data_IF_477118053883
#
_entry.id   IF_477118053883
#
_cell.length_a   1.000
_cell.length_b   1.000
_cell.length_c   1.000
_cell.angle_alpha   90.00
_cell.angle_beta   90.00
_cell.angle_gamma   90.00
#
_symmetry.space_group_name_H-M   'P 1'
#
loop_
_entity.id
_entity.type
_entity.pdbx_description
1 polymer ?
#
# COMPACT_ATOMS: atom_id res chain seq x y z
N UNK A 1 -42.61 45.52 23.61
CA UNK A 1 -42.79 44.98 22.79
C UNK A 1 -42.03 43.32 22.65
N UNK A 2 -42.98 42.57 23.01
CA UNK A 2 -42.32 41.26 23.42
C UNK A 2 -41.80 40.38 21.95
N UNK A 3 -40.47 39.60 22.03
CA UNK A 3 -40.31 38.92 21.26
C UNK A 3 -40.99 37.11 21.55
N UNK A 4 -41.80 36.90 20.82
CA UNK A 4 -42.90 35.75 20.84
C UNK A 4 -41.86 34.77 20.14
N UNK A 5 -40.10 34.25 20.69
CA UNK A 5 -39.52 32.72 20.40
C UNK A 5 -40.37 31.81 20.20
N UNK A 6 -40.67 31.22 19.03
CA UNK A 6 -41.91 30.17 18.27
C UNK A 6 -41.60 29.00 19.50
N UNK A 7 -42.27 28.57 19.66
CA UNK A 7 -41.71 26.90 20.13
C UNK A 7 -41.78 25.87 19.77
N UNK A 8 -41.35 25.60 17.85
CA UNK A 8 -40.94 25.50 17.27
C UNK A 8 -38.91 25.75 16.82
N UNK A 9 -38.23 26.90 17.81
CA UNK A 9 -36.62 27.34 17.13
C UNK A 9 -36.52 26.33 19.11
N UNK A 10 -37.40 26.59 19.87
CA UNK A 10 -36.85 25.82 21.29
C UNK A 10 -36.94 24.57 21.20
N UNK A 11 -37.19 23.87 20.44
CA UNK A 11 -37.57 22.22 19.71
C UNK A 11 -36.55 22.13 19.12
N UNK A 12 -36.02 22.65 18.09
CA UNK A 12 -34.76 22.50 17.17
C UNK A 12 -33.95 22.84 18.28
N UNK A 13 -33.02 23.68 18.94
CA UNK A 13 -32.15 23.56 19.96
C UNK A 13 -32.31 23.03 20.93
N UNK A 14 -33.05 22.10 21.54
CA UNK A 14 -33.18 21.12 22.36
C UNK A 14 -32.81 19.84 21.40
N UNK A 15 -33.18 19.42 20.69
CA UNK A 15 -32.99 18.31 19.30
C UNK A 15 -31.26 18.15 19.03
N UNK A 16 -30.96 19.73 19.12
CA UNK A 16 -29.25 20.10 18.62
C UNK A 16 -28.15 19.23 19.82
N UNK A 17 -28.95 19.86 21.29
CA UNK A 17 -28.24 19.68 22.49
C UNK A 17 -28.46 17.81 22.39
N UNK A 18 -29.75 17.35 22.26
CA UNK A 18 -29.45 16.01 22.49
C UNK A 18 -28.78 15.17 21.30
N UNK A 19 -28.80 15.35 20.17
CA UNK A 19 -27.55 15.14 19.45
C UNK A 19 -26.10 15.09 19.58
N UNK A 20 -25.90 16.10 19.93
CA UNK A 20 -24.70 16.05 20.57
C UNK A 20 -24.03 15.95 21.86
N UNK A 21 -25.26 15.23 22.50
CA UNK A 21 -25.17 14.87 24.14
C UNK A 21 -25.46 13.31 24.27
N UNK A 22 -25.66 12.85 22.69
CA UNK A 22 -25.82 11.27 22.48
C UNK A 22 -27.30 10.23 23.31
N UNK A 23 -28.06 11.56 23.74
CA UNK A 23 -29.27 11.51 24.40
C UNK A 23 -30.44 11.18 23.39
N UNK A 24 -31.08 10.06 23.09
CA UNK A 24 -32.27 9.75 22.42
C UNK A 24 -33.63 9.69 23.45
N UNK A 25 -34.32 10.28 23.77
CA UNK A 25 -35.24 10.29 24.48
C UNK A 25 -36.64 9.62 23.68
N UNK A 26 -36.88 8.36 23.92
CA UNK A 26 -38.12 7.66 23.89
C UNK A 26 -39.01 7.96 24.51
N UNK A 27 -40.04 8.28 24.59
CA UNK A 27 -41.12 8.68 25.23
C UNK A 27 -42.15 7.35 25.23
N UNK A 28 -42.44 6.57 26.75
CA UNK A 28 -42.84 5.55 27.03
C UNK A 28 -43.74 5.71 28.24
N UNK A 29 -44.77 5.44 28.58
CA UNK A 29 -45.44 6.22 29.38
C UNK A 29 -45.11 5.24 30.94
N UNK A 30 -45.38 6.14 32.06
CA UNK A 30 -45.15 5.67 33.23
C UNK A 30 -43.89 4.91 33.48
N UNK A 31 -42.91 5.15 33.97
CA UNK A 31 -42.03 4.36 34.73
C UNK A 31 -40.30 4.86 34.43
N UNK A 32 -39.41 5.81 35.02
CA UNK A 32 -38.06 5.51 35.29
C UNK A 32 -36.93 4.52 34.99
N UNK A 33 -36.72 4.18 34.12
CA UNK A 33 -35.88 2.87 33.92
C UNK A 33 -34.30 3.91 33.66
N UNK A 34 -33.57 3.06 34.62
CA UNK A 34 -32.06 3.74 34.36
C UNK A 34 -31.77 3.47 33.09
N UNK A 35 -31.40 4.46 32.13
CA UNK A 35 -30.29 4.46 31.05
C UNK A 35 -29.30 3.16 30.81
N UNK A 36 -29.53 2.36 30.84
CA UNK A 36 -28.42 1.20 30.52
C UNK A 36 -27.51 2.09 29.67
N UNK A 37 -26.41 2.38 29.93
CA UNK A 37 -25.30 3.34 29.41
C UNK A 37 -24.45 1.97 28.21
N UNK A 38 -25.00 2.16 26.85
CA UNK A 38 -24.72 0.94 26.29
C UNK A 38 -23.34 1.05 25.86
N UNK A 39 -22.68 0.38 26.94
CA UNK A 39 -21.21 0.20 26.30
C UNK A 39 -20.49 -0.59 25.27
N UNK A 40 -20.02 0.07 24.11
CA UNK A 40 -20.09 -0.47 22.86
C UNK A 40 -19.00 -1.84 23.71
N UNK A 41 -19.22 -2.98 22.73
CA UNK A 41 -18.19 -4.37 23.04
C UNK A 41 -16.86 -3.97 22.90
N UNK A 42 -15.89 -3.51 23.05
CA UNK A 42 -14.57 -3.08 22.92
C UNK A 42 -13.79 -3.27 24.65
N UNK A 43 -13.23 -4.20 24.91
CA UNK A 43 -12.48 -4.77 25.65
C UNK A 43 -11.06 -3.70 25.76
N UNK A 44 -10.75 -4.05 27.21
CA UNK A 44 -9.47 -3.39 27.54
C UNK A 44 -8.50 -4.13 26.86
N UNK A 45 -7.88 -5.64 26.62
CA UNK A 45 -7.28 -6.56 25.61
C UNK A 45 -7.51 -5.88 24.67
N UNK A 46 -8.53 -5.43 24.10
CA UNK A 46 -8.55 -5.90 22.42
C UNK A 46 -7.64 -4.08 22.26
N UNK A 47 -7.92 -3.54 22.92
CA UNK A 47 -6.72 -1.94 22.99
C UNK A 47 -5.24 -2.18 23.30
N UNK A 48 -5.07 -3.38 24.24
CA UNK A 48 -4.02 -3.52 24.44
C UNK A 48 -2.69 -4.50 23.41
N UNK A 49 -4.12 -5.53 22.96
CA UNK A 49 -2.92 -5.85 21.89
C UNK A 49 -3.60 -5.19 20.17
N UNK A 50 -4.06 -3.85 20.25
CA UNK A 50 -3.88 -3.13 19.72
C UNK A 50 -2.40 -2.19 19.53
N UNK A 51 -2.22 -1.77 20.89
CA UNK A 51 -1.07 -1.21 21.32
C UNK A 51 0.11 -1.84 20.51
N UNK A 52 0.06 -2.92 21.35
CA UNK A 52 1.19 -3.93 20.56
C UNK A 52 1.90 -3.84 19.27
N UNK A 53 0.27 -3.95 18.55
CA UNK A 53 0.29 -4.18 17.13
C UNK A 53 1.52 -3.01 16.21
N UNK A 54 0.64 -1.76 16.92
CA UNK A 54 1.04 -0.56 16.94
C UNK A 54 2.70 -0.26 16.93
N UNK A 55 2.95 -0.33 18.60
CA UNK A 55 4.12 -0.37 18.95
C UNK A 55 5.29 -1.06 17.91
N UNK A 56 4.95 -2.51 17.53
CA UNK A 56 6.05 -2.85 17.05
C UNK A 56 6.14 -2.24 15.55
N UNK A 57 5.44 -1.37 15.21
CA UNK A 57 5.13 -0.62 14.00
C UNK A 57 6.73 0.71 13.97
N UNK A 58 6.99 1.06 14.92
CA UNK A 58 7.99 1.88 14.99
C UNK A 58 7.70 3.21 14.56
N UNK A 59 6.20 3.92 14.34
CA UNK A 59 5.93 4.43 13.46
C UNK A 59 6.31 6.04 13.90
N UNK A 60 5.86 7.34 13.28
CA UNK A 60 6.42 8.47 14.04
C UNK A 60 5.26 9.35 14.60
N UNK A 61 5.16 10.15 15.05
CA UNK A 61 4.37 11.22 16.01
C UNK A 61 3.50 11.59 15.08
N UNK A 62 2.17 12.37 15.22
CA UNK A 62 0.91 12.51 14.83
C UNK A 62 1.33 14.32 15.01
N UNK A 63 -0.06 14.84 15.20
CA UNK A 63 0.32 16.59 15.23
C UNK A 63 0.45 16.83 16.76
N UNK A 64 -0.09 16.21 17.44
CA UNK A 64 -0.26 16.10 19.16
C UNK A 64 1.41 16.50 19.47
N UNK A 65 2.27 15.49 18.65
CA UNK A 65 4.30 15.79 18.90
C UNK A 65 4.80 14.41 20.04
N UNK A 66 3.47 13.81 20.15
CA UNK A 66 3.58 12.45 21.19
C UNK A 66 4.59 11.58 20.89
N UNK A 67 5.45 11.32 21.36
CA UNK A 67 6.54 10.01 20.28
C UNK A 67 6.03 8.90 21.56
N UNK A 68 6.60 7.91 21.28
CA UNK A 68 6.57 6.44 21.67
C UNK A 68 7.07 6.57 23.63
N UNK A 69 8.27 7.63 23.84
CA UNK A 69 9.25 7.90 25.05
C UNK A 69 7.94 8.69 25.63
N UNK A 70 7.50 9.17 25.23
CA UNK A 70 5.90 10.70 26.01
C UNK A 70 5.03 9.31 26.14
N UNK A 71 4.58 8.93 25.06
CA UNK A 71 2.81 7.94 25.40
C UNK A 71 3.70 6.53 26.90
N UNK A 72 4.45 6.06 26.71
CA UNK A 72 4.69 4.50 27.59
C UNK A 72 5.14 5.67 28.91
N UNK A 73 5.88 6.72 29.24
CA UNK A 73 5.40 7.27 30.68
C UNK A 73 4.21 7.43 30.99
N UNK A 74 2.92 7.61 30.30
CA UNK A 74 1.63 7.16 30.81
C UNK A 74 0.92 6.34 30.11
N UNK A 75 1.38 5.42 30.11
CA UNK A 75 1.10 3.89 29.50
C UNK A 75 -0.63 3.67 29.99
N UNK A 76 -0.70 3.07 31.00
CA UNK A 76 -1.83 3.04 31.81
C UNK A 76 -3.10 4.10 31.27
N UNK A 77 -2.38 5.09 31.91
CA UNK A 77 -3.49 6.01 31.59
C UNK A 77 -4.05 6.59 30.61
N UNK A 78 -2.61 6.59 29.24
CA UNK A 78 -3.61 6.57 27.68
C UNK A 78 -4.26 5.55 27.18
N UNK A 79 -4.21 4.56 27.43
CA UNK A 79 -4.80 3.36 27.24
C UNK A 79 -5.76 3.03 27.95
N UNK A 80 -6.02 3.20 29.23
CA UNK A 80 -7.26 3.77 29.82
C UNK A 80 -8.57 4.62 29.46
N UNK A 81 -7.96 5.60 29.05
CA UNK A 81 -8.55 6.96 28.55
C UNK A 81 -9.00 6.80 27.31
N UNK A 82 -8.34 6.03 26.35
CA UNK A 82 -8.63 5.45 25.08
C UNK A 82 -9.59 4.31 25.30
N UNK A 83 -9.48 2.97 25.70
CA UNK A 83 -10.27 2.50 26.13
C UNK A 83 -12.38 3.16 26.62
N UNK A 84 -11.71 3.93 27.23
CA UNK A 84 -12.88 4.32 28.00
C UNK A 84 -13.88 4.93 26.87
N UNK A 85 -13.31 6.13 26.39
CA UNK A 85 -13.67 6.90 24.72
C UNK A 85 -14.04 5.92 23.85
N UNK A 86 -13.86 4.84 23.91
CA UNK A 86 -13.89 3.86 22.52
C UNK A 86 -15.09 3.07 23.13
N UNK A 87 -15.05 2.74 24.17
CA UNK A 87 -16.28 1.48 25.09
C UNK A 87 -17.62 2.54 25.14
N UNK A 88 -17.32 4.16 25.83
CA UNK A 88 -18.38 4.93 25.54
C UNK A 88 -19.50 5.85 24.23
N UNK A 89 -18.53 5.52 22.85
CA UNK A 89 -18.97 6.16 22.07
C UNK A 89 -18.48 7.74 22.20
N UNK A 90 -17.66 7.96 22.54
CA UNK A 90 -17.25 9.51 22.60
C UNK A 90 -15.43 9.59 22.39
N UNK A 91 -15.26 8.63 21.52
CA UNK A 91 -13.98 8.48 20.25
C UNK A 91 -14.23 9.65 19.09
N UNK A 92 -13.42 10.58 18.78
CA UNK A 92 -13.38 11.35 17.95
C UNK A 92 -11.55 11.52 17.54
N UNK A 93 -11.06 11.09 16.35
CA UNK A 93 -9.91 10.56 16.18
C UNK A 93 -9.41 12.39 15.90
N UNK A 94 -8.01 12.91 16.39
CA UNK A 94 -7.33 14.58 15.78
C UNK A 94 -7.50 14.66 14.51
N UNK A 95 -6.94 15.76 14.71
CA UNK A 95 -6.45 15.98 13.28
C UNK A 95 -4.94 15.09 12.58
N UNK A 96 -4.99 14.75 11.20
CA UNK A 96 -3.92 13.86 10.42
C UNK A 96 -2.97 14.81 10.05
N UNK A 97 -1.91 14.51 10.83
CA UNK A 97 -0.44 15.50 10.08
C UNK A 97 -0.04 14.93 8.74
N UNK A 98 -0.32 16.20 7.77
CA UNK A 98 0.16 16.16 6.60
C UNK A 98 1.69 15.93 5.86
N UNK A 99 2.16 14.86 5.76
CA UNK A 99 3.82 14.95 5.14
C UNK A 99 4.20 14.59 3.44
N UNK A 100 4.94 15.28 3.28
CA UNK A 100 5.19 15.73 1.57
C UNK A 100 6.03 14.64 1.21
N UNK A 101 5.77 13.54 0.21
CA UNK A 101 6.81 12.68 0.41
C UNK A 101 6.98 11.89 -1.37
N UNK A 102 8.20 12.60 -1.73
CA UNK A 102 8.36 12.79 -3.15
C UNK A 102 8.23 11.52 -3.97
N UNK A 103 7.24 11.60 -4.84
CA UNK A 103 7.21 10.72 -5.86
C UNK A 103 8.27 10.21 -6.46
N UNK A 104 8.72 8.92 -7.20
CA UNK A 104 9.70 8.87 -8.10
C UNK A 104 9.82 9.08 -9.53
N UNK A 105 8.45 9.48 -9.92
CA UNK A 105 7.95 10.07 -11.13
C UNK A 105 8.09 11.86 -11.52
N UNK A 106 8.37 12.47 -10.33
CA UNK A 106 7.93 13.95 -10.51
C UNK A 106 6.83 13.98 -8.95
N UNK A 107 6.48 15.40 -8.79
CA UNK A 107 5.28 15.61 -7.41
C UNK A 107 5.22 14.85 -6.31
N UNK A 108 4.67 15.29 -5.13
CA UNK A 108 4.65 14.73 -4.29
C UNK A 108 3.57 13.75 -3.76
N UNK A 109 3.06 12.77 -2.53
CA UNK A 109 2.34 11.90 -2.40
C UNK A 109 2.09 12.34 -0.98
N UNK A 110 1.35 13.07 -0.38
CA UNK A 110 0.89 13.22 1.30
C UNK A 110 0.66 12.39 2.04
N UNK A 111 1.36 12.30 2.98
CA UNK A 111 1.14 10.90 4.30
C UNK A 111 0.17 11.99 5.02
N UNK A 112 -1.20 11.55 5.16
CA UNK A 112 -1.52 11.52 6.70
C UNK A 112 -0.90 10.76 7.98
N UNK A 113 -0.61 11.35 8.69
CA UNK A 113 -0.18 10.50 10.10
C UNK A 113 -0.72 10.78 10.97
N UNK A 114 -1.46 9.72 11.49
CA UNK A 114 -2.57 10.15 13.06
C UNK A 114 -1.70 10.25 13.81
N UNK A 115 -2.32 10.20 14.88
CA UNK A 115 -1.69 10.39 16.49
C UNK A 115 -1.55 8.91 17.34
N UNK A 116 -0.54 8.94 18.09
CA UNK A 116 -0.32 7.48 18.54
C UNK A 116 -1.23 7.03 18.57
N UNK A 117 -2.47 7.80 19.52
CA UNK A 117 -3.73 7.38 20.28
C UNK A 117 -4.62 7.09 19.18
N UNK A 118 -5.26 7.81 18.17
CA UNK A 118 -5.79 7.58 16.46
C UNK A 118 -5.37 6.23 15.99
N UNK A 119 -3.62 5.70 15.84
CA UNK A 119 -3.62 4.50 15.11
C UNK A 119 -3.90 3.29 16.30
N UNK A 120 -3.77 3.40 17.65
CA UNK A 120 -3.78 2.20 18.54
C UNK A 120 -5.86 1.75 18.15
N UNK A 121 -6.66 3.32 17.83
CA UNK A 121 -7.94 3.07 17.85
C UNK A 121 -8.49 2.82 16.44
N UNK A 122 -7.41 3.06 15.60
CA UNK A 122 -7.79 2.20 14.36
C UNK A 122 -7.65 1.15 14.26
N UNK A 123 -6.75 0.03 14.80
CA UNK A 123 -5.95 -1.12 15.00
C UNK A 123 -7.26 -1.86 15.91
N UNK A 124 -7.65 -0.90 17.03
CA UNK A 124 -9.21 -1.89 17.30
C UNK A 124 -9.87 -2.11 16.86
N UNK A 125 -10.40 -0.80 15.22
CA UNK A 125 -11.62 -0.90 14.47
C UNK A 125 -10.90 -1.72 13.65
N UNK A 126 -10.03 -1.59 13.22
CA UNK A 126 -9.45 -2.63 11.63
C UNK A 126 -9.37 -4.35 12.37
N UNK A 127 -8.86 -5.00 13.56
CA UNK A 127 -9.09 -5.87 13.95
C UNK A 127 -10.46 -6.35 14.29
N UNK A 128 -11.22 -5.32 14.41
CA UNK A 128 -13.03 -5.89 14.67
C UNK A 128 -13.72 -5.84 13.14
N UNK A 129 -13.46 -5.28 12.10
CA UNK A 129 -13.63 -5.14 11.06
C UNK A 129 -13.10 -5.93 10.04
N UNK A 130 -12.23 -6.57 9.98
CA UNK A 130 -11.51 -7.37 9.12
C UNK A 130 -12.02 -8.97 8.85
N UNK A 131 -12.50 -9.17 10.38
CA UNK A 131 -13.25 -11.02 10.06
C UNK A 131 -14.49 -10.68 9.42
N UNK A 132 -15.18 -9.60 8.89
CA UNK A 132 -16.25 -9.47 8.83
C UNK A 132 -15.95 -8.95 6.91
N UNK A 133 -15.04 -8.56 6.70
CA UNK A 133 -14.75 -7.87 5.34
C UNK A 133 -13.53 -9.10 4.44
N UNK A 134 -12.45 -8.99 5.11
CA UNK A 134 -11.47 -10.14 4.66
C UNK A 134 -11.81 -11.40 3.84
N UNK A 135 -12.99 -12.19 4.60
CA UNK A 135 -13.33 -13.32 3.53
C UNK A 135 -14.17 -12.99 2.30
N UNK A 136 -14.81 -11.97 2.35
CA UNK A 136 -15.28 -11.59 1.27
C UNK A 136 -14.22 -11.33 -0.02
N UNK A 137 -13.35 -11.06 0.31
CA UNK A 137 -12.15 -10.76 -1.09
C UNK A 137 -11.65 -11.82 -1.37
N UNK A 138 -11.56 -10.95 -2.97
CA UNK A 138 -11.40 -12.07 -3.96
C UNK A 138 -10.15 -12.58 -3.87
N UNK A 139 -10.00 -13.92 -4.30
CA UNK A 139 -9.13 -14.82 -4.24
C UNK A 139 -7.68 -13.64 -4.99
N UNK A 140 -8.07 -13.26 -5.89
CA UNK A 140 -6.82 -12.79 -6.92
C UNK A 140 -6.65 -11.11 -5.96
N UNK A 141 -6.87 -10.56 -5.16
CA UNK A 141 -6.87 -9.74 -4.52
C UNK A 141 -5.45 -9.43 -3.46
N UNK A 142 -4.62 -9.18 -3.56
CA UNK A 142 -3.22 -9.41 -2.91
C UNK A 142 -3.09 -8.68 -1.27
N UNK A 143 -3.21 -7.19 -1.64
CA UNK A 143 -2.54 -6.83 -0.78
C UNK A 143 -3.22 -6.37 0.41
N UNK A 144 -2.50 -5.99 1.40
CA UNK A 144 -2.96 -6.26 3.01
C UNK A 144 -3.67 -7.06 3.42
N UNK A 145 -3.61 -8.19 3.04
CA UNK A 145 -4.22 -9.60 3.40
C UNK A 145 -3.42 -10.70 4.01
N UNK A 146 -3.47 -10.96 5.35
CA UNK A 146 -3.09 -12.21 5.78
C UNK A 146 -2.53 -13.72 4.86
N UNK A 147 -1.09 -14.07 4.87
CA UNK A 147 -1.27 -14.61 3.67
C UNK A 147 -0.84 -14.78 2.34
N UNK A 148 -0.97 -13.74 1.94
CA UNK A 148 -0.50 -12.70 0.09
C UNK A 148 0.33 -12.21 1.01
N UNK A 149 1.13 -11.90 -0.76
CA UNK A 149 2.27 -11.20 -1.30
C UNK A 149 2.35 -10.86 -2.15
N UNK A 150 3.40 -9.77 -2.33
CA UNK A 150 3.39 -9.35 -3.59
C UNK A 150 3.73 -10.45 -4.76
N UNK A 151 4.74 -11.33 -4.26
CA UNK A 151 5.43 -12.41 -5.18
C UNK A 151 4.57 -13.31 -5.55
N UNK A 152 3.13 -13.73 -5.18
CA UNK A 152 2.06 -14.53 -5.30
C UNK A 152 1.82 -13.39 -6.55
N UNK A 153 1.21 -12.33 -6.16
CA UNK A 153 0.38 -11.49 -7.62
C UNK A 153 1.51 -11.97 -8.75
N UNK A 154 2.58 -11.32 -8.51
CA UNK A 154 3.57 -11.06 -9.59
C UNK A 154 3.97 -12.87 -10.22
N UNK A 155 3.76 -13.76 -9.79
CA UNK A 155 4.16 -15.62 -9.93
C UNK A 155 2.52 -15.50 -11.00
N UNK A 156 1.57 -15.31 -10.55
CA UNK A 156 0.02 -15.65 -11.21
C UNK A 156 -0.05 -14.57 -12.37
N UNK A 157 0.43 -13.68 -12.19
CA UNK A 157 0.60 -12.52 -13.77
C UNK A 157 1.43 -13.12 -14.50
N UNK A 158 2.70 -13.70 -14.27
CA UNK A 158 3.85 -14.09 -14.90
C UNK A 158 3.29 -15.58 -15.55
N UNK A 159 2.64 -16.25 -15.03
CA UNK A 159 2.15 -17.56 -15.63
C UNK A 159 0.55 -17.22 -16.56
N UNK A 160 -0.28 -15.83 -16.40
CA UNK A 160 -1.52 -15.49 -16.50
C UNK A 160 -1.01 -15.10 -18.29
N UNK A 161 0.06 -14.28 -18.00
CA UNK A 161 0.89 -13.38 -19.70
C UNK A 161 1.27 -14.45 -20.72
N UNK A 162 1.48 -16.27 -20.23
CA UNK A 162 1.72 -16.72 -20.98
C UNK A 162 0.45 -17.11 -21.54
N UNK A 163 -0.25 -17.38 -21.72
CA UNK A 163 -1.64 -17.85 -21.96
C UNK A 163 -2.33 -16.91 -22.34
N UNK A 164 -3.00 -15.48 -22.26
CA UNK A 164 -3.20 -14.65 -22.62
C UNK A 164 -2.29 -13.85 -23.66
N UNK A 165 -3.08 -13.28 -24.56
CA UNK A 165 -2.23 -12.40 -25.67
C UNK A 165 -2.37 -11.00 -25.15
N UNK A 166 -3.30 -10.72 -24.66
CA UNK A 166 -3.79 -8.94 -24.44
C UNK A 166 -3.52 -8.94 -22.59
N UNK A 167 -3.18 -7.71 -21.76
CA UNK A 167 -3.65 -7.60 -20.93
C UNK A 167 -3.66 -5.64 -20.66
N UNK A 168 -5.16 -5.53 -19.73
CA UNK A 168 -4.90 -4.08 -19.34
C UNK A 168 -4.23 -4.00 -18.29
N UNK A 169 -3.17 -3.22 -17.95
CA UNK A 169 -2.87 -2.73 -17.00
C UNK A 169 -3.19 -1.21 -16.52
N UNK A 170 -3.95 -1.40 -15.53
CA UNK A 170 -5.23 -0.39 -14.86
C UNK A 170 -4.10 0.30 -14.06
N UNK A 171 -4.44 1.40 -14.29
CA UNK A 171 -4.08 2.53 -12.50
C UNK A 171 -5.13 4.05 -12.38
N UNK A 172 -5.61 3.72 -11.31
CA UNK A 172 -6.63 4.76 -10.75
C UNK A 172 -5.88 5.90 -10.39
N UNK A 173 -6.46 6.95 -11.03
CA UNK A 173 -5.71 8.22 -11.00
C UNK A 173 -6.32 9.17 -9.55
N UNK A 174 -5.06 9.23 -8.42
CA UNK A 174 -5.14 9.76 -6.93
C UNK A 174 -6.36 8.96 -6.30
N UNK A 175 -6.36 7.50 -6.74
CA UNK A 175 -7.62 6.26 -6.18
C UNK A 175 -7.56 7.10 -3.98
N UNK A 176 -6.34 6.89 -3.63
CA UNK A 176 -6.90 6.92 -1.92
C UNK A 176 -7.11 8.10 -1.76
N UNK A 177 -6.78 9.48 -2.75
CA UNK A 177 -7.39 10.42 -2.03
C UNK A 177 -9.02 10.92 -2.85
N UNK A 178 -9.59 10.13 -3.52
CA UNK A 178 -10.62 10.38 -4.67
C UNK A 178 -11.93 9.22 -4.04
N UNK A 179 -11.66 8.71 -3.04
CA UNK A 179 -12.72 7.35 -2.32
C UNK A 179 -13.41 8.22 -1.84
N UNK A 180 -15.16 8.71 -2.73
CA UNK A 180 -16.15 9.04 -2.13
C UNK A 180 -16.35 8.38 -0.99
N UNK A 181 -16.59 8.92 0.13
CA UNK A 181 -17.38 8.61 1.32
C UNK A 181 -18.64 8.24 1.43
N UNK A 182 -19.23 8.86 1.01
CA UNK A 182 -20.69 8.46 0.81
C UNK A 182 -20.60 6.73 0.23
N UNK A 183 -20.23 6.42 -0.72
CA UNK A 183 -20.08 5.16 -1.47
C UNK A 183 -19.35 4.09 -0.64
N UNK A 184 -18.13 4.77 0.11
CA UNK A 184 -17.10 4.14 0.97
C UNK A 184 -18.41 3.27 2.33
N UNK A 185 -19.02 4.70 2.61
CA UNK A 185 -19.97 3.94 3.68
C UNK A 185 -21.13 2.94 3.78
N UNK A 186 -21.66 3.32 2.16
CA UNK A 186 -22.21 2.27 1.72
C UNK A 186 -21.82 0.57 1.82
N UNK A 187 -21.09 0.61 1.16
CA UNK A 187 -19.67 -0.83 1.37
C UNK A 187 -19.73 -1.24 2.66
N UNK A 188 -18.96 -0.28 3.51
CA UNK A 188 -18.74 -0.83 5.13
C UNK A 188 -20.05 -1.04 5.98
N UNK A 189 -21.56 0.03 5.68
CA UNK A 189 -22.85 -0.97 6.55
C UNK A 189 -23.21 -2.09 5.48
N UNK A 190 -22.90 -2.15 4.21
CA UNK A 190 -23.37 -3.93 3.57
C UNK A 190 -22.71 -5.04 4.38
N UNK A 191 -21.36 -5.12 4.42
CA UNK A 191 -20.34 -5.59 4.96
C UNK A 191 -20.51 -6.45 6.28
N UNK A 192 -20.26 -5.05 6.88
CA UNK A 192 -20.12 -4.99 8.90
C UNK A 192 -21.45 -4.54 9.18
N UNK A 193 -21.99 -5.75 10.61
CA UNK A 193 -23.42 -5.40 10.55
C UNK A 193 -23.77 -4.46 11.96
N UNK A 194 -22.06 -4.21 12.34
CA UNK A 194 -21.91 -3.38 13.70
C UNK A 194 -22.38 -2.10 13.52
N UNK A 195 -23.11 -1.67 13.68
CA UNK A 195 -23.81 0.17 13.35
C UNK A 195 -22.87 0.83 14.11
N UNK A 196 -22.03 0.70 15.92
CA UNK A 196 -21.17 1.61 16.27
C UNK A 196 -20.03 1.66 15.18
N UNK A 197 -19.13 0.85 14.63
CA UNK A 197 -18.63 0.54 13.91
C UNK A 197 -18.48 2.03 12.60
N UNK A 198 -19.83 2.09 11.75
CA UNK A 198 -19.57 3.02 11.04
C UNK A 198 -19.47 4.22 11.15
N UNK A 199 -20.22 4.54 13.02
CA UNK A 199 -19.67 6.07 13.16
C UNK A 199 -18.42 6.34 13.32
N UNK A 200 -17.38 5.24 13.64
CA UNK A 200 -16.16 5.03 14.29
C UNK A 200 -15.09 5.88 12.48
N UNK A 201 -15.68 4.59 11.59
CA UNK A 201 -15.30 4.55 10.51
C UNK A 201 -15.49 6.34 9.94
N UNK A 202 -16.68 6.61 9.85
CA UNK A 202 -16.98 8.62 9.75
C UNK A 202 -16.21 9.02 9.98
N UNK A 203 -16.02 9.16 11.48
CA UNK A 203 -15.36 10.12 12.02
C UNK A 203 -14.50 10.20 11.80
N UNK A 204 -13.60 8.73 11.30
CA UNK A 204 -12.53 9.14 11.05
C UNK A 204 -11.65 9.51 9.54
N UNK A 205 -12.91 9.06 8.81
CA UNK A 205 -13.07 9.60 7.23
C UNK A 205 -13.26 11.48 6.86
N UNK A 206 -13.91 11.72 8.06
CA UNK A 206 -13.88 13.33 8.17
C UNK A 206 -12.60 13.88 9.24
N UNK A 207 -11.80 13.18 9.41
CA UNK A 207 -11.10 13.84 10.24
C UNK A 207 -10.54 14.86 9.32
N UNK A 208 -9.83 15.89 9.78
CA UNK A 208 -9.08 16.87 8.48
C UNK A 208 -7.57 17.07 9.00
N UNK A 209 -7.47 17.28 7.61
CA UNK A 209 -5.80 17.25 7.71
C UNK A 209 -5.26 18.28 8.58
N UNK A 210 -4.06 18.46 9.15
CA UNK A 210 -3.36 19.68 9.13
C UNK A 210 -2.10 19.76 8.52
N UNK A 211 -2.07 20.95 7.46
CA UNK A 211 -1.05 21.35 6.82
C UNK A 211 0.09 21.50 7.37
N UNK A 212 1.11 21.81 6.81
CA UNK A 212 2.84 22.21 7.04
C UNK A 212 2.28 23.45 7.90
N UNK A 213 1.70 24.59 7.25
CA UNK A 213 1.06 25.73 7.95
C UNK A 213 1.07 25.69 9.14
N UNK A 214 0.16 24.63 9.66
CA UNK A 214 -0.64 24.58 10.71
C UNK A 214 -2.06 24.18 10.57
N UNK A 215 -2.44 25.10 9.34
CA UNK A 215 -4.29 24.93 9.17
C UNK A 215 -4.20 23.87 8.84
N UNK A 216 -5.88 23.91 9.62
CA UNK A 216 -6.77 22.86 9.34
C UNK A 216 -7.56 22.64 8.10
N UNK A 217 -7.80 21.63 7.02
CA UNK A 217 -8.38 21.20 6.16
C UNK A 217 -9.29 19.94 6.12
N UNK A 218 -10.63 20.71 5.82
CA UNK A 218 -11.48 19.43 6.06
C UNK A 218 -11.19 18.40 5.10
N UNK A 219 -12.08 16.85 5.31
CA UNK A 219 -11.74 15.86 4.30
C UNK A 219 -13.04 15.11 4.10
N UNK A 220 -12.98 15.78 2.53
CA UNK A 220 -14.46 15.67 2.34
C UNK A 220 -14.41 14.31 1.16
N UNK A 221 -13.47 13.56 0.76
CA UNK A 221 -13.27 12.24 0.17
C UNK A 221 -11.86 12.17 0.63
N UNK A 222 -11.43 10.79 0.33
CA UNK A 222 -10.53 9.90 0.03
C UNK A 222 -10.28 9.31 1.24
N UNK A 223 -9.53 8.18 1.86
CA UNK A 223 -8.84 7.31 3.07
C UNK A 223 -7.89 8.42 3.31
N UNK A 224 -7.46 8.64 4.95
CA UNK A 224 -5.69 8.81 5.05
C UNK A 224 -4.97 8.12 4.44
N UNK A 225 -4.44 8.33 3.85
CA UNK A 225 -3.02 7.80 3.39
C UNK A 225 -1.97 7.25 4.54
N UNK A 226 -1.90 5.97 5.19
CA UNK A 226 -0.72 6.10 6.50
C UNK A 226 -2.02 5.80 7.78
N UNK A 227 -3.15 5.68 7.51
CA UNK A 227 -4.14 5.61 8.60
C UNK A 227 -3.97 4.00 9.09
N UNK A 228 -4.57 3.09 9.96
CA UNK A 228 -4.19 1.95 10.07
C UNK A 228 -4.91 1.06 9.30
N UNK A 229 -6.44 1.41 9.47
CA UNK A 229 -7.66 1.24 9.00
C UNK A 229 -7.91 1.30 7.00
N UNK A 230 -7.33 2.67 6.90
CA UNK A 230 -7.23 2.64 5.50
C UNK A 230 -7.02 1.66 4.48
N UNK A 231 -6.15 0.94 4.60
CA UNK A 231 -5.57 0.02 3.54
C UNK A 231 -6.91 -1.36 3.56
N UNK A 232 -7.61 -1.46 4.51
CA UNK A 232 -8.49 -2.52 4.72
C UNK A 232 -10.09 -2.16 4.04
N UNK A 233 -10.51 -0.56 4.28
CA UNK A 233 -11.03 0.35 4.05
C UNK A 233 -11.65 0.53 2.32
N UNK A 234 -10.09 0.86 2.02
CA UNK A 234 -9.73 1.02 0.07
C UNK A 234 -9.85 -0.64 -0.59
N UNK A 235 -9.42 -1.57 -0.03
CA UNK A 235 -9.74 -2.89 -0.32
C UNK A 235 -11.10 -3.13 -0.42
N UNK A 236 -12.02 -3.18 0.38
CA UNK A 236 -13.26 -2.96 0.64
C UNK A 236 -13.97 -2.65 -0.09
N UNK A 237 -13.57 -1.23 -0.98
CA UNK A 237 -14.49 -0.08 -1.75
C UNK A 237 -13.77 -0.76 -3.16
N UNK A 238 -12.53 -1.24 -3.57
CA UNK A 238 -12.18 -1.95 -4.51
C UNK A 238 -13.10 -3.53 -4.90
N UNK A 239 -13.10 -4.14 -3.62
CA UNK A 239 -13.78 -5.22 -3.68
C UNK A 239 -15.29 -4.74 -4.51
N UNK A 240 -16.23 -4.00 -4.10
CA UNK A 240 -17.49 -3.46 -4.61
C UNK A 240 -17.45 -3.05 -5.83
N UNK A 241 -16.23 -2.02 -6.20
CA UNK A 241 -16.18 -1.33 -7.45
C UNK A 241 -15.61 -2.36 -8.22
N UNK A 242 -14.54 -3.26 -8.24
CA UNK A 242 -14.11 -3.67 -8.99
C UNK A 242 -13.86 -5.41 -9.17
N UNK A 243 -13.56 -5.82 -7.98
CA UNK A 243 -13.33 -7.39 -7.64
C UNK A 243 -14.92 -8.23 -7.79
N UNK A 244 -15.92 -8.23 -6.83
CA UNK A 244 -17.01 -8.93 -7.04
C UNK A 244 -17.60 -8.25 -8.40
N UNK A 245 -17.52 -6.96 -8.55
CA UNK A 245 -18.68 -6.64 -10.27
C UNK A 245 -18.14 -6.93 -11.38
N UNK A 246 -16.48 -7.03 -11.56
CA UNK A 246 -16.08 -7.34 -12.92
C UNK A 246 -16.40 -9.28 -13.33
N UNK A 247 -16.93 -9.75 -12.21
CA UNK A 247 -17.11 -11.00 -12.03
C UNK A 247 -18.53 -11.47 -12.22
N UNK A 248 -19.27 -10.69 -11.75
CA UNK A 248 -20.68 -10.65 -12.52
C UNK A 248 -21.08 -9.97 -13.78
N UNK A 249 -20.58 -8.97 -13.73
CA UNK A 249 -21.40 -8.25 -14.89
C UNK A 249 -20.74 -8.84 -16.05
N UNK A 250 -19.44 -9.02 -16.74
CA UNK A 250 -18.96 -9.41 -17.48
C UNK A 250 -18.83 -9.98 -18.16
N UNK A 251 -19.50 -11.42 -17.89
CA UNK A 251 -19.97 -12.96 -18.11
C UNK A 251 -18.98 -13.63 -18.40
N UNK A 252 -17.55 -13.16 -18.28
CA UNK A 252 -16.73 -13.93 -18.77
C UNK A 252 -15.67 -14.37 -17.37
N UNK A 253 -15.08 -15.31 -16.98
CA UNK A 253 -14.57 -15.97 -15.87
C UNK A 253 -12.94 -15.29 -16.34
N UNK A 254 -12.53 -13.66 -16.06
CA UNK A 254 -11.74 -12.71 -16.14
C UNK A 254 -10.59 -13.04 -15.31
N UNK A 255 -9.70 -13.33 -15.64
CA UNK A 255 -8.39 -13.29 -15.18
C UNK A 255 -7.67 -12.43 -14.72
N UNK A 256 -7.47 -11.98 -13.19
CA UNK A 256 -6.88 -10.59 -13.25
C UNK A 256 -5.41 -10.77 -11.82
N UNK A 257 -5.02 -10.20 -11.00
CA UNK A 257 -4.55 -9.70 -10.36
C UNK A 257 -4.78 -7.83 -9.81
N UNK A 258 -5.01 -8.12 -8.75
CA UNK A 258 -4.95 -6.41 -8.22
C UNK A 258 -4.17 -6.49 -6.59
N UNK A 259 -3.36 -5.27 -6.41
CA UNK A 259 -2.48 -5.61 -5.29
C UNK A 259 -2.44 -3.49 -5.18
N UNK A 260 -4.09 -3.59 -4.64
CA UNK A 260 -4.43 -2.63 -3.92
C UNK A 260 -4.93 -1.61 -5.19
N UNK A 261 -4.41 -0.79 -5.46
CA UNK A 261 -4.94 0.09 -7.08
C UNK A 261 -4.09 -0.50 -7.94
N UNK A 262 -2.89 -0.91 -8.24
CA UNK A 262 -2.49 -1.69 -8.93
C UNK A 262 -3.21 -2.76 -9.79
N UNK A 263 -3.93 -3.16 -10.71
CA UNK A 263 -4.48 -3.86 -10.85
C UNK A 263 -4.30 -4.17 -12.65
N UNK A 264 -4.12 -5.22 -13.12
CA UNK A 264 -3.62 -6.15 -14.16
C UNK A 264 -4.99 -7.37 -14.37
N UNK A 265 -5.49 -7.39 -15.73
CA UNK A 265 -6.56 -7.64 -16.14
C UNK A 265 -6.00 -8.28 -17.79
N UNK A 266 -6.45 -9.63 -17.46
CA UNK A 266 -5.67 -10.94 -18.61
C UNK A 266 -6.98 -10.94 -20.05
N UNK A 267 -6.75 -10.84 -21.03
CA UNK A 267 -7.54 -11.09 -22.56
C UNK A 267 -7.08 -11.97 -23.32
N UNK A 268 -8.34 -12.40 -24.08
CA UNK A 268 -7.26 -13.31 -24.74
C UNK A 268 -7.83 -12.84 -26.27
N UNK A 269 -8.60 -11.34 -26.35
CA UNK A 269 -8.46 -10.60 -27.67
C UNK A 269 -8.23 -8.97 -27.72
N UNK A 270 -7.99 -8.57 -28.56
CA UNK A 270 -8.53 -6.84 -28.10
C UNK A 270 -9.76 -6.19 -28.28
N UNK A 271 -10.55 -7.00 -28.93
CA UNK A 271 -11.95 -6.51 -28.62
C UNK A 271 -12.26 -7.18 -27.14
N UNK A 272 -12.24 -8.00 -26.59
CA UNK A 272 -12.65 -8.46 -25.33
C UNK A 272 -11.85 -7.19 -24.60
N UNK A 273 -10.23 -6.82 -24.55
CA UNK A 273 -9.74 -5.99 -23.50
C UNK A 273 -10.13 -4.44 -24.23
N UNK A 274 -10.67 -4.32 -25.19
CA UNK A 274 -11.29 -2.69 -25.14
C UNK A 274 -13.22 -2.79 -24.73
N UNK A 275 -13.73 -4.08 -24.93
CA UNK A 275 -15.19 -3.98 -24.46
C UNK A 275 -14.68 -3.96 -22.69
N UNK A 276 -14.08 -4.86 -22.08
CA UNK A 276 -13.79 -4.61 -20.56
C UNK A 276 -13.33 -2.86 -20.16
N UNK A 277 -12.24 -2.03 -20.50
CA UNK A 277 -11.86 -1.41 -20.30
C UNK A 277 -12.54 -0.30 -20.38
N UNK A 278 -13.25 0.13 -21.50
CA UNK A 278 -14.87 0.93 -21.72
C UNK A 278 -15.79 0.73 -20.68
N UNK A 279 -16.26 -0.73 -20.25
CA UNK A 279 -17.43 -1.04 -19.20
C UNK A 279 -16.76 -0.37 -17.83
N UNK A 280 -15.19 -1.03 -17.85
CA UNK A 280 -14.45 -0.42 -16.17
C UNK A 280 -14.16 1.22 -16.12
N UNK A 281 -14.61 2.07 -17.30
CA UNK A 281 -14.58 3.09 -17.37
C UNK A 281 -15.57 3.79 -16.83
N UNK A 282 -16.54 3.62 -17.30
CA UNK A 282 -18.38 3.88 -17.02
C UNK A 282 -18.38 3.41 -15.70
N UNK A 283 -17.69 2.25 -15.35
CA UNK A 283 -18.08 2.00 -13.93
C UNK A 283 -18.05 2.33 -12.76
N UNK A 284 -16.21 2.60 -12.85
CA UNK A 284 -15.39 3.85 -12.33
C UNK A 284 -15.67 5.20 -11.95
N UNK A 285 -16.68 5.63 -13.43
CA UNK A 285 -17.04 6.93 -13.09
C UNK A 285 -18.73 7.26 -12.83
N UNK A 286 -19.62 5.96 -12.57
CA UNK A 286 -20.66 5.74 -11.77
C UNK A 286 -19.83 5.39 -10.05
N UNK A 287 -19.21 5.31 -9.78
CA UNK A 287 -18.48 5.00 -8.44
C UNK A 287 -17.80 6.17 -7.78
N UNK A 288 -17.22 6.90 -8.85
CA UNK A 288 -16.98 8.48 -8.41
C UNK A 288 -15.24 8.06 -8.68
N UNK A 289 -14.94 7.48 -8.89
CA UNK A 289 -13.78 7.06 -9.50
C UNK A 289 -13.45 7.34 -10.71
N UNK A 290 -11.54 7.63 -11.10
CA UNK A 290 -11.14 8.49 -12.73
C UNK A 290 -9.96 7.29 -13.18
N UNK A 291 -10.62 6.52 -14.24
CA UNK A 291 -8.70 5.77 -14.42
C UNK A 291 -8.17 6.41 -14.72
N UNK A 292 -6.86 6.47 -14.54
CA UNK A 292 -5.28 7.37 -15.42
C UNK A 292 -5.33 7.24 -16.79
N UNK A 293 -5.73 8.06 -17.74
CA UNK A 293 -5.78 8.23 -18.80
C UNK A 293 -4.71 8.17 -20.17
N UNK A 294 -3.43 8.33 -19.14
CA UNK A 294 -1.88 7.88 -19.86
C UNK A 294 -1.90 6.92 -19.23
N UNK A 295 -1.85 6.53 -18.40
CA UNK A 295 -1.62 5.13 -17.67
C UNK A 295 -2.06 3.80 -17.87
N UNK A 296 -3.27 4.04 -17.49
CA UNK A 296 -4.44 2.79 -18.11
C UNK A 296 -4.00 2.40 -19.54
N UNK A 297 -3.85 1.53 -20.01
CA UNK A 297 -3.63 0.88 -21.29
C UNK A 297 -3.96 -0.76 -21.50
N UNK A 298 -3.99 -0.77 -22.84
CA UNK A 298 -3.92 -2.24 -23.67
C UNK A 298 -2.90 -2.80 -23.89
N UNK A 299 -2.04 -3.43 -23.53
CA UNK A 299 -0.85 -4.21 -24.06
C UNK A 299 -0.69 -5.60 -24.37
N UNK A 300 -0.12 -5.97 -25.99
CA UNK A 300 -0.05 -7.05 -26.55
C UNK A 300 1.10 -7.76 -25.96
N UNK A 301 0.23 -8.68 -25.62
CA UNK A 301 1.35 -10.20 -25.54
C UNK A 301 1.69 -10.90 -26.22
N UNK A 302 0.93 -10.76 -27.21
CA UNK A 302 1.22 -12.13 -28.44
C UNK A 302 3.01 -12.14 -28.21
N UNK A 303 3.26 -13.26 -28.62
CA UNK A 303 4.66 -14.40 -28.64
C UNK A 303 5.06 -13.60 -30.54
N UNK A 304 3.75 -14.57 -30.86
CA UNK A 304 4.00 -15.00 -32.05
C UNK A 304 3.75 -14.12 -33.29
N UNK A 305 4.93 -14.09 -34.18
CA UNK A 305 4.70 -12.70 -34.91
C UNK A 305 4.09 -12.78 -35.80
N UNK A 306 3.21 -14.18 -35.96
CA UNK A 306 2.22 -14.39 -36.91
C UNK A 306 0.82 -14.07 -36.67
N UNK A 307 0.79 -14.22 -35.62
CA UNK A 307 -0.18 -13.86 -34.97
C UNK A 307 -1.05 -12.64 -34.69
N UNK A 308 0.39 -11.14 -34.89
CA UNK A 308 0.21 -10.15 -34.84
C UNK A 308 -0.50 -9.02 -35.85
N UNK A 309 -0.82 -8.36 -35.74
CA UNK A 309 -1.26 -7.53 -37.15
C UNK A 309 -0.53 -6.48 -37.78
N UNK A 310 0.08 -6.34 -38.83
CA UNK A 310 1.04 -5.64 -39.46
C UNK A 310 1.07 -4.42 -38.49
N UNK A 311 2.25 -4.22 -37.84
CA UNK A 311 2.70 -3.44 -37.38
C UNK A 311 2.62 -3.14 -36.17
N UNK A 312 2.08 -4.21 -35.38
CA UNK A 312 1.62 -4.65 -33.75
C UNK A 312 3.27 -5.31 -32.90
N UNK A 313 3.63 -4.18 -32.30
CA UNK A 313 4.97 -4.82 -31.62
C UNK A 313 4.64 -5.50 -30.18
N UNK A 314 4.93 -6.31 -29.65
CA UNK A 314 5.23 -7.49 -28.40
C UNK A 314 5.79 -6.15 -27.33
N UNK A 315 4.52 -5.75 -26.22
CA UNK A 315 4.80 -4.26 -25.81
C UNK A 315 4.89 -4.87 -24.01
N UNK A 316 5.81 -4.45 -23.44
CA UNK A 316 6.24 -4.16 -22.49
C UNK A 316 5.31 -3.85 -21.42
N UNK A 317 4.97 -4.32 -20.06
CA UNK A 317 4.20 -2.95 -18.89
C UNK A 317 5.29 -3.72 -17.35
N UNK A 318 4.72 -3.00 -16.61
CA UNK A 318 5.73 -3.08 -15.30
C UNK A 318 4.73 -2.91 -14.49
N UNK A 319 4.51 -4.13 -13.25
CA UNK A 319 3.49 -4.57 -12.50
C UNK A 319 4.32 -4.69 -11.33
N UNK A 320 4.07 -4.08 -10.12
CA UNK A 320 4.52 -4.67 -8.50
C UNK A 320 6.71 -4.32 -8.59
N UNK A 321 7.01 -3.31 -9.13
CA UNK A 321 8.57 -3.09 -9.62
C UNK A 321 9.11 -4.26 -10.73
N UNK A 322 8.23 -5.03 -11.48
CA UNK A 322 9.29 -6.06 -12.36
C UNK A 322 8.01 -5.62 -13.64
N UNK A 323 8.89 -5.48 -14.23
CA UNK A 323 8.88 -5.56 -16.00
C UNK A 323 8.59 -6.96 -16.45
N UNK A 324 7.17 -7.30 -17.35
CA UNK A 324 7.27 -8.18 -17.69
C UNK A 324 7.54 -8.11 -19.71
N UNK A 325 8.18 -8.71 -19.66
CA UNK A 325 8.58 -9.11 -21.46
C UNK A 325 9.09 -10.42 -21.57
N UNK A 326 9.27 -10.39 -23.20
CA UNK A 326 9.35 -12.03 -23.92
C UNK A 326 10.75 -12.01 -23.17
N UNK A 327 11.08 -12.99 -23.03
CA UNK A 327 12.42 -13.84 -22.81
C UNK A 327 12.54 -15.01 -23.79
N UNK A 328 13.96 -15.76 -24.39
CA UNK A 328 14.26 -17.19 -24.24
C UNK A 328 14.83 -17.44 -23.88
N UNK A 329 14.40 -19.08 -23.18
CA UNK A 329 14.41 -19.39 -22.44
C UNK A 329 15.29 -21.29 -22.96
N UNK A 330 16.44 -21.78 -22.75
CA UNK A 330 17.22 -22.67 -23.50
C UNK A 330 16.13 -24.05 -22.38
N UNK A 331 15.56 -24.86 -23.61
CA UNK A 331 15.11 -26.03 -22.97
C UNK A 331 16.05 -27.43 -23.30
N UNK A 332 15.94 -28.21 -22.35
CA UNK A 332 16.60 -29.31 -22.62
C UNK A 332 15.79 -30.32 -23.95
N UNK A 333 14.74 -30.53 -24.63
CA UNK A 333 14.26 -31.05 -25.45
C UNK A 333 14.37 -29.70 -26.24
N UNK A 334 14.97 -30.44 -27.75
CA UNK A 334 15.53 -28.98 -29.02
C UNK A 334 14.30 -27.39 -29.07
N UNK A 335 15.06 -26.72 -28.59
CA UNK A 335 14.82 -25.18 -28.87
C UNK A 335 14.73 -24.26 -27.98
N UNK A 336 14.87 -23.32 -28.13
CA UNK A 336 14.44 -22.10 -27.42
C UNK A 336 13.34 -21.65 -27.35
N UNK A 337 12.57 -21.62 -25.88
CA UNK A 337 11.27 -21.06 -26.09
C UNK A 337 11.32 -19.84 -25.13
N UNK A 338 10.07 -19.10 -26.22
CA UNK A 338 9.96 -17.38 -25.77
C UNK A 338 8.75 -17.14 -25.01
N UNK A 339 9.45 -17.18 -24.10
CA UNK A 339 7.84 -16.97 -22.59
C UNK A 339 8.22 -15.56 -22.04
N UNK A 340 7.30 -14.87 -21.66
CA UNK A 340 6.44 -13.62 -20.82
C UNK A 340 7.81 -14.21 -19.57
N UNK A 341 8.47 -13.29 -18.95
CA UNK A 341 8.90 -13.30 -17.59
C UNK A 341 8.96 -12.28 -17.03
N UNK A 342 9.49 -12.03 -15.78
CA UNK A 342 9.31 -11.01 -14.51
C UNK A 342 10.61 -10.66 -14.45
N UNK A 343 11.31 -9.62 -14.48
CA UNK A 343 12.57 -8.92 -14.37
C UNK A 343 12.32 -7.67 -13.82
N UNK A 344 13.35 -7.05 -12.71
CA UNK A 344 13.18 -5.86 -12.46
C UNK A 344 13.15 -5.34 -13.20
N UNK A 345 12.44 -4.00 -13.18
CA UNK A 345 11.52 -2.87 -14.26
C UNK A 345 13.21 -1.76 -13.80
N UNK A 346 13.09 -0.98 -15.10
CA UNK A 346 14.08 -0.18 -15.32
C UNK A 346 14.16 1.03 -13.99
N UNK A 347 13.01 1.49 -13.77
CA UNK A 347 12.15 2.56 -12.87
C UNK A 347 12.94 1.67 -11.52
N UNK A 348 12.81 0.42 -10.71
CA UNK A 348 13.29 -0.11 -10.17
C UNK A 348 14.41 0.28 -9.97
N UNK A 349 15.13 -0.79 -10.78
CA UNK A 349 16.67 -0.84 -11.10
C UNK A 349 17.14 0.77 -10.86
N UNK A 350 16.73 2.18 -11.37
CA UNK A 350 17.47 2.95 -11.22
C UNK A 350 17.52 3.60 -10.29
N UNK A 351 16.19 3.24 -9.33
CA UNK A 351 16.01 4.14 -7.55
C UNK A 351 16.78 3.37 -6.83
N UNK A 352 16.87 1.89 -6.84
CA UNK A 352 18.17 1.55 -6.25
C UNK A 352 19.62 1.79 -6.49
N UNK A 353 20.28 1.80 -7.71
CA UNK A 353 21.43 2.88 -8.43
C UNK A 353 21.14 4.04 -7.53
N UNK A 354 20.23 4.87 -7.57
CA UNK A 354 20.10 6.39 -6.77
C UNK A 354 20.64 6.22 -5.41
N UNK A 355 19.90 5.59 -4.85
CA UNK A 355 20.07 5.32 -3.30
C UNK A 355 21.41 4.54 -3.16
N UNK A 356 21.82 3.73 -3.57
CA UNK A 356 23.31 3.24 -3.35
C UNK A 356 24.24 4.58 -3.76
N UNK A 357 24.01 5.73 -4.81
CA UNK A 357 24.82 6.94 -5.42
C UNK A 357 25.05 8.19 -3.76
N UNK A 358 23.51 7.86 -3.19
CA UNK A 358 23.39 8.93 -1.91
C UNK A 358 24.14 8.69 -1.15
N UNK A 359 23.93 7.41 -0.43
CA UNK A 359 24.98 6.43 1.01
C UNK A 359 26.59 7.11 0.02
N UNK A 360 26.91 7.17 -0.54
CA UNK A 360 28.40 8.19 -0.88
C UNK A 360 29.18 6.86 -0.46
N UNK A 361 29.70 5.89 -1.00
CA UNK A 361 30.53 5.31 0.18
C UNK A 361 32.07 5.38 -0.16
N UNK A 362 32.47 6.17 -1.32
CA UNK A 362 33.84 6.61 -1.73
C UNK A 362 34.44 7.61 -0.31
N UNK A 363 33.33 8.19 0.25
CA UNK A 363 34.07 9.19 1.28
C UNK A 363 33.86 8.59 2.60
N UNK A 364 33.83 7.14 2.98
CA UNK A 364 33.59 6.61 4.39
C UNK A 364 34.62 6.02 4.71
N UNK A 365 35.61 6.73 5.51
CA UNK A 365 36.65 6.07 6.23
C UNK A 365 36.70 4.60 7.09
N UNK A 366 35.63 4.08 6.72
CA UNK A 366 35.64 2.36 8.02
C UNK A 366 35.73 1.81 6.72
N UNK A 367 36.21 0.61 7.88
CA UNK A 367 36.46 -0.90 6.87
C UNK A 367 35.89 -1.79 6.47
N UNK A 368 36.00 -2.54 5.37
CA UNK A 368 35.03 -3.09 4.43
C UNK A 368 33.92 -3.82 5.32
N UNK A 369 34.06 -4.36 6.75
CA UNK A 369 33.24 -5.12 6.94
C UNK A 369 32.10 -4.27 8.07
N UNK A 370 32.89 -3.09 8.22
CA UNK A 370 31.63 -2.13 8.63
C UNK A 370 31.02 -1.85 7.09
N UNK A 371 31.36 -1.60 6.70
CA UNK A 371 30.44 -0.92 5.12
C UNK A 371 29.62 -2.22 4.79
N UNK A 372 30.13 -3.41 4.81
CA UNK A 372 28.86 -4.54 4.79
C UNK A 372 28.17 -4.77 5.82
N UNK A 373 28.16 -4.37 6.76
CA UNK A 373 27.56 -4.37 7.87
C UNK A 373 25.97 -3.49 7.76
N UNK A 374 26.53 -2.53 7.24
CA UNK A 374 25.25 -1.30 6.76
C UNK A 374 24.50 -1.08 5.51
N UNK A 375 25.39 -2.25 4.72
CA UNK A 375 24.84 -1.85 3.10
C UNK A 375 23.77 -3.34 2.98
N UNK A 376 24.19 -4.52 4.18
CA UNK A 376 23.75 -6.09 3.69
C UNK A 376 22.08 -5.89 4.15
N UNK A 377 21.89 -5.00 4.83
CA UNK A 377 20.28 -5.34 4.84
C UNK A 377 19.53 -4.75 4.02
N UNK A 378 19.76 -3.52 3.31
CA UNK A 378 19.40 -3.19 2.17
C UNK A 378 19.77 -3.94 0.83
N UNK A 379 20.94 -4.72 0.57
CA UNK A 379 20.80 -5.57 -0.74
C UNK A 379 20.38 -6.75 -0.27
N UNK A 380 20.17 -7.08 1.45
CA UNK A 380 18.98 -8.61 1.39
C UNK A 380 17.66 -8.25 0.64
N UNK A 381 17.18 -7.23 1.41
CA UNK A 381 16.10 -6.56 0.85
C UNK A 381 15.43 -6.49 -0.76
N UNK A 382 16.43 -6.20 -1.39
CA UNK A 382 16.72 -5.95 -3.06
C UNK A 382 16.85 -7.31 -3.53
N UNK A 383 17.62 -8.09 -2.96
CA UNK A 383 18.13 -9.21 -3.62
C UNK A 383 16.68 -10.67 -3.40
N UNK A 384 16.06 -10.70 -2.23
CA UNK A 384 14.83 -11.35 -2.16
C UNK A 384 13.92 -10.74 -2.73
N UNK A 385 13.67 -9.64 -2.90
CA UNK A 385 12.36 -9.11 -3.49
C UNK A 385 12.74 -9.77 -5.01
N UNK A 386 13.37 -8.21 -5.57
CA UNK A 386 13.71 -8.66 -7.33
C UNK A 386 14.40 -9.92 -7.80
N UNK A 387 15.34 -10.96 -6.73
CA UNK A 387 15.40 -11.93 -7.24
C UNK A 387 14.68 -13.59 -7.16
N UNK A 388 13.39 -12.63 -6.91
CA UNK A 388 12.46 -14.49 -6.64
C UNK A 388 12.28 -14.95 -8.25
N UNK A 389 11.95 -14.36 -8.91
CA UNK A 389 11.42 -14.40 -10.49
C UNK A 389 13.58 -14.75 -11.49
N UNK A 390 14.10 -14.57 -10.91
CA UNK A 390 15.28 -14.76 -11.30
C UNK A 390 16.57 -13.99 -10.71
N UNK A 391 17.65 -14.44 -10.47
CA UNK A 391 18.51 -13.71 -9.55
C UNK A 391 19.56 -12.80 -10.88
N UNK A 392 19.53 -13.34 -11.87
CA UNK A 392 20.58 -12.74 -13.22
C UNK A 392 20.18 -11.72 -13.55
N UNK A 393 18.83 -11.12 -13.38
CA UNK A 393 17.86 -9.84 -13.43
C UNK A 393 18.88 -8.74 -12.40
N UNK A 394 19.58 -8.99 -11.35
CA UNK A 394 20.56 -8.68 -10.90
C UNK A 394 21.84 -8.18 -11.03
N UNK A 395 22.33 -8.81 -12.08
CA UNK A 395 23.64 -8.44 -12.52
C UNK A 395 23.78 -7.26 -12.26
N UNK A 396 23.39 -6.57 -13.32
CA UNK A 396 23.37 -5.25 -13.37
C UNK A 396 23.72 -4.29 -12.12
N UNK A 397 22.66 -4.18 -11.47
CA UNK A 397 22.85 -3.70 -10.11
C UNK A 397 24.19 -4.35 -9.16
N UNK A 398 24.77 -5.54 -8.96
CA UNK A 398 25.77 -6.36 -8.77
C UNK A 398 27.17 -5.60 -8.94
N UNK A 399 26.99 -5.21 -10.53
CA UNK A 399 28.32 -4.58 -11.16
C UNK A 399 28.25 -3.05 -10.32
N UNK A 400 27.00 -2.43 -10.47
CA UNK A 400 26.81 -1.02 -9.78
C UNK A 400 27.62 -1.41 -8.48
N UNK A 401 27.01 -2.07 -7.56
CA UNK A 401 27.71 -2.12 -6.20
C UNK A 401 29.47 -2.44 -6.24
N UNK A 402 29.96 -3.03 -7.13
CA UNK A 402 31.30 -3.63 -7.52
C UNK A 402 31.91 -2.32 -7.78
N UNK A 403 31.69 -1.41 -8.64
CA UNK A 403 32.46 -0.47 -9.20
C UNK A 403 32.54 0.75 -8.10
N UNK A 404 31.25 0.74 -7.12
CA UNK A 404 31.07 1.50 -5.87
C UNK A 404 32.30 1.16 -4.69
N UNK A 405 32.55 -0.46 -4.15
CA UNK A 405 33.31 -0.65 -3.82
C UNK A 405 35.00 -0.41 -4.33
N UNK A 406 35.02 -0.73 -5.67
CA UNK A 406 36.18 -0.24 -6.45
C UNK A 406 36.16 1.08 -5.99
N UNK A 407 35.56 2.02 -5.99
CA UNK A 407 35.59 3.42 -5.96
C UNK A 407 36.16 3.24 -4.70
N UNK A 408 35.07 3.22 -3.56
CA UNK A 408 36.04 3.22 -2.15
C UNK A 408 36.98 2.53 -2.02
N UNK A 409 37.36 1.80 -2.26
CA UNK A 409 38.85 1.07 -2.25
C UNK A 409 39.74 1.54 -2.34
N UNK A 410 39.62 2.63 -3.98
CA UNK A 410 40.84 3.58 -4.31
C UNK A 410 40.74 4.76 -3.71
N UNK A 411 39.85 5.39 -3.06
CA UNK A 411 39.81 6.44 -2.40
C UNK A 411 40.74 6.14 -0.71
N UNK A 412 40.01 5.30 -0.19
CA UNK A 412 40.41 4.87 1.42
C UNK A 412 41.95 4.43 1.00
N UNK A 413 42.25 3.46 0.42
CA UNK A 413 43.55 2.83 0.37
C UNK A 413 45.14 3.62 -1.00
N UNK A 414 44.55 4.84 -1.38
CA UNK A 414 44.65 5.26 -2.28
C UNK A 414 45.54 4.16 -3.45
N UNK A 415 44.51 3.77 -3.75
CA UNK A 415 44.98 2.59 -4.81
C UNK A 415 44.77 2.86 -6.44
N UNK A 416 45.66 2.53 -7.11
CA UNK A 416 45.09 2.57 -8.68
C UNK A 416 44.27 1.24 -8.66
N UNK A 417 43.14 1.66 -10.26
CA UNK A 417 41.87 0.90 -10.19
C UNK A 417 42.06 -0.75 -9.98
N UNK A 418 43.59 -1.19 -10.93
CA UNK A 418 43.76 -2.41 -10.71
C UNK A 418 43.75 -3.76 -9.63
N UNK A 419 44.84 -2.54 -8.99
CA UNK A 419 44.75 -2.58 -7.41
C UNK A 419 43.82 -2.78 -6.49
N UNK A 420 43.38 -1.80 -6.77
CA UNK A 420 41.73 -2.32 -5.82
C UNK A 420 40.48 -3.12 -6.16
N UNK A 421 40.78 -3.86 -7.45
CA UNK A 421 40.54 -4.73 -7.95
C UNK A 421 40.85 -5.93 -7.23
N UNK A 422 42.25 -5.75 -7.49
CA UNK A 422 42.57 -7.54 -7.41
C UNK A 422 42.68 -7.19 -5.53
N UNK A 423 42.33 -6.46 -4.82
CA UNK A 423 42.36 -6.13 -3.26
C UNK A 423 40.88 -6.65 -2.87
N UNK A 424 39.77 -6.45 -3.98
CA UNK A 424 38.86 -6.67 -3.20
C UNK A 424 38.26 -8.32 -3.71
N UNK A 425 39.30 -8.87 -5.39
CA UNK A 425 39.10 -9.96 -5.48
C UNK A 425 39.81 -10.95 -4.63
N UNK A 426 40.75 -10.10 -3.57
CA UNK A 426 41.44 -11.28 -2.42
C UNK A 426 40.34 -11.27 -1.49
N UNK A 427 40.06 -10.28 -0.93
CA UNK A 427 38.73 -10.20 0.20
C UNK A 427 37.70 -10.47 -0.10
N UNK A 428 37.10 -11.11 -1.32
CA UNK A 428 36.05 -11.92 -1.79
C UNK A 428 36.30 -13.37 -1.77
N UNK A 429 37.76 -13.87 -2.06
CA UNK A 429 38.17 -15.27 -2.24
C UNK A 429 38.23 -15.40 -0.34
N UNK A 430 38.86 -14.71 0.42
CA UNK A 430 38.97 -14.67 1.72
C UNK A 430 37.78 -14.80 2.77
N UNK A 431 36.77 -13.77 2.38
CA UNK A 431 35.47 -13.77 2.96
C UNK A 431 34.09 -13.40 2.12
N UNK A 432 33.93 -14.82 1.61
CA UNK A 432 32.83 -15.11 0.36
C UNK A 432 31.47 -14.40 1.05
N UNK A 433 31.01 -14.27 2.04
CA UNK A 433 29.76 -14.18 2.63
C UNK A 433 29.81 -13.01 3.19
N UNK A 434 31.00 -11.97 3.05
CA UNK A 434 31.15 -10.45 3.48
C UNK A 434 29.77 -10.12 2.71
N UNK A 435 29.56 -9.66 1.26
CA UNK A 435 28.62 -8.78 1.23
C UNK A 435 27.28 -9.54 0.51
N UNK A 436 25.81 -9.80 0.70
CA UNK A 436 24.87 -10.64 0.65
C UNK A 436 24.80 -10.55 -1.45
N UNK A 437 25.25 -9.71 -2.42
CA UNK A 437 25.58 -10.14 -3.28
C UNK A 437 26.76 -11.24 -4.17
N UNK A 438 28.07 -10.84 -3.03
CA UNK A 438 29.31 -11.88 -3.62
C UNK A 438 28.88 -12.94 -3.99
N UNK A 439 27.46 -13.70 -3.15
CA UNK A 439 27.02 -14.97 -3.13
C UNK A 439 26.07 -15.71 -4.40
N UNK A 440 25.21 -14.09 -5.24
CA UNK A 440 24.18 -14.46 -5.82
C UNK A 440 25.26 -14.75 -7.50
N UNK A 441 26.60 -14.67 -7.87
CA UNK A 441 27.30 -14.77 -8.97
C UNK A 441 28.67 -14.63 -8.87
N UNK A 442 29.50 -15.48 -9.84
CA UNK A 442 30.90 -15.42 -9.78
C UNK A 442 31.57 -14.12 -9.92
N UNK A 443 32.20 -13.50 -9.23
CA UNK A 443 32.67 -12.54 -9.00
C UNK A 443 33.06 -11.59 -10.43
N UNK A 444 33.62 -12.36 -11.07
CA UNK A 444 34.78 -12.21 -12.32
C UNK A 444 33.60 -11.88 -13.42
N UNK A 445 32.58 -12.52 -13.02
CA UNK A 445 31.26 -12.00 -14.61
C UNK A 445 30.87 -10.85 -14.70
N UNK A 446 31.29 -10.00 -13.46
CA UNK A 446 30.48 -8.62 -13.03
C UNK A 446 31.13 -7.59 -13.11
N UNK A 447 32.89 -7.57 -13.72
CA UNK A 447 33.63 -6.38 -13.43
C UNK A 447 34.18 -5.75 -14.22
#
# INVERSE_FOLDING_TARGET
>A
MMLCESKEERRDAQNLFHVLTGTILVKAGRGYHQNKTMRLEISKQQVWEAYKKVKANQGTYGVDGVNWQKFDKRLKQNLYTLWNRLSSGSYFPQAVRRVSIPKSNGGTRGLGIPTLTDRIAQEVLRSILAPYVEPRFHVNSYAYQAGKNAHQAIGECRYRTNYYSWVIDLDIKGYFDNIPHDKLMQAVKHYCPIKWMWLYIERILQSPVQMEDGTLQPTLKGVPQGGVVSPLLSNLYLHVVFDAWIGKTVKSKFNFERYADDIIIHCSSYAQSAFVLRSLEQRFNECGLELHPEKTKIVCTEKQKEKRKEGESVEVFDFLGYRFQPHWFKTKEKGDKLLYDARVSPKAMQKMIQILKYHNLHKRKQNIQALAKELNPILRGWINYYGAFGKQALNKLYVHINQRLVKWCKWNYRKFKLEAISWLKQKWKEMPYLFAHWQQTSWFAIM
#
